data_IF_199021072825
#
_entry.id   IF_199021072825
#
_cell.length_a   1.000
_cell.length_b   1.000
_cell.length_c   1.000
_cell.angle_alpha   90.00
_cell.angle_beta   90.00
_cell.angle_gamma   90.00
#
_symmetry.space_group_name_H-M   'P 1'
#
loop_
_entity.id
_entity.type
_entity.pdbx_description
1 polymer ?
#
# COMPACT_ATOMS: atom_id res chain seq x y z
N UNK A 1 -3.11 -4.46 6.46
CA UNK A 1 -2.37 -4.60 8.36
C UNK A 1 -2.02 -5.95 8.20
N UNK A 2 -1.13 -6.05 8.81
CA UNK A 2 0.07 -6.70 8.85
C UNK A 2 -0.70 -8.04 9.76
N UNK A 3 -1.28 -9.42 9.59
CA UNK A 3 -1.47 -10.23 10.35
C UNK A 3 -3.23 -10.21 10.58
N UNK A 4 -4.00 -9.31 9.82
CA UNK A 4 -5.05 -9.53 9.32
C UNK A 4 -5.91 -10.29 8.89
N UNK A 5 -6.61 -11.78 9.23
CA UNK A 5 -7.03 -12.53 8.05
C UNK A 5 -7.69 -11.59 6.86
N UNK A 6 -7.45 -11.83 5.35
CA UNK A 6 -8.18 -11.31 4.80
C UNK A 6 -9.38 -11.69 3.96
N UNK A 7 -10.33 -11.22 4.79
CA UNK A 7 -11.74 -11.38 4.58
C UNK A 7 -12.58 -11.18 3.38
N UNK A 8 -13.32 -11.97 3.05
CA UNK A 8 -13.92 -11.49 1.83
C UNK A 8 -14.75 -10.35 2.10
N UNK A 9 -14.71 -9.66 1.24
CA UNK A 9 -15.71 -8.29 1.19
C UNK A 9 -16.94 -8.86 0.21
N UNK A 10 -18.01 -8.43 0.90
CA UNK A 10 -19.48 -8.46 -0.16
C UNK A 10 -19.71 -7.32 -0.04
N UNK A 11 -20.13 -6.85 -1.58
CA UNK A 11 -21.11 -5.46 -2.21
C UNK A 11 -22.53 -6.50 -2.26
N UNK A 12 -23.27 -5.14 -1.84
CA UNK A 12 -24.88 -5.26 -1.89
C UNK A 12 -25.24 -3.74 -2.54
N UNK A 13 -26.61 -4.42 -2.94
CA UNK A 13 -27.42 -3.40 -3.76
C UNK A 13 -27.47 -3.19 -4.99
N UNK A 14 -28.06 -1.96 -5.19
CA UNK A 14 -27.70 -1.33 -7.12
C UNK A 14 -26.06 -0.58 -6.64
N UNK A 15 -25.75 -0.08 -5.81
CA UNK A 15 -24.33 0.52 -6.00
C UNK A 15 -23.50 -0.07 -4.23
N UNK A 16 -22.98 -0.87 -4.55
CA UNK A 16 -22.14 -1.17 -2.98
C UNK A 16 -20.84 -1.07 -3.26
N UNK A 17 -20.07 -0.13 -2.68
CA UNK A 17 -18.79 0.45 -2.81
C UNK A 17 -18.10 0.27 -1.42
N UNK A 18 -16.46 -0.57 -1.52
CA UNK A 18 -15.49 -0.54 -0.63
C UNK A 18 -14.41 0.32 -1.15
N UNK A 19 -13.79 0.62 -0.35
CA UNK A 19 -12.48 1.69 -0.23
C UNK A 19 -11.48 1.05 0.13
N UNK A 20 -9.97 0.76 -0.27
CA UNK A 20 -8.97 0.55 0.20
C UNK A 20 -7.98 1.27 0.19
N UNK A 21 -7.23 1.79 0.83
CA UNK A 21 -5.90 2.50 1.30
C UNK A 21 -4.90 2.12 1.07
N UNK A 22 -3.76 2.68 0.07
CA UNK A 22 -2.34 2.26 0.46
C UNK A 22 -1.51 3.56 0.27
N UNK A 23 -0.25 3.10 0.54
CA UNK A 23 0.36 4.41 0.71
C UNK A 23 1.98 3.73 -0.80
N UNK A 24 2.53 5.02 -1.44
CA UNK A 24 3.80 4.52 -2.03
C UNK A 24 4.93 5.52 -1.05
N UNK A 25 6.05 5.34 -1.19
CA UNK A 25 6.97 6.29 -0.81
C UNK A 25 7.17 7.31 -1.45
N UNK A 26 7.79 8.72 -1.19
CA UNK A 26 8.19 9.67 -1.52
C UNK A 26 9.13 9.59 -2.26
N UNK A 27 10.28 9.11 -1.81
CA UNK A 27 11.29 8.76 -2.50
C UNK A 27 11.35 7.85 -3.44
N UNK A 28 10.49 6.99 -4.77
CA UNK A 28 10.09 6.48 -5.31
C UNK A 28 9.33 6.84 -6.26
N UNK A 29 8.94 6.55 -7.42
CA UNK A 29 8.19 6.81 -8.57
C UNK A 29 7.57 5.71 -8.85
N UNK A 30 6.14 5.90 -9.30
CA UNK A 30 5.29 4.45 -9.66
C UNK A 30 5.94 4.24 -10.90
N UNK A 31 5.83 2.92 -11.45
CA UNK A 31 6.30 2.45 -13.02
C UNK A 31 5.08 2.09 -13.94
N UNK A 32 4.97 1.14 -12.89
CA UNK A 32 3.22 0.41 -12.82
C UNK A 32 2.63 0.16 -12.01
N UNK A 33 1.41 -0.20 -11.71
CA UNK A 33 0.44 -0.46 -11.22
C UNK A 33 -0.47 -1.09 -11.55
N UNK A 34 -0.76 -2.38 -10.79
CA UNK A 34 -2.10 -3.52 -11.23
C UNK A 34 -2.71 -3.90 -10.62
N UNK A 35 -4.42 -3.84 -10.62
CA UNK A 35 -5.23 -4.63 -9.23
C UNK A 35 -5.56 -5.46 -10.45
N UNK A 36 -5.57 -7.17 -9.73
CA UNK A 36 -6.07 -8.34 -10.13
C UNK A 36 -7.46 -8.26 -8.93
N UNK A 37 -8.35 -8.10 -9.66
CA UNK A 37 -9.79 -8.61 -8.84
C UNK A 37 -10.17 -9.88 -9.09
N UNK A 38 -10.05 -11.03 -7.94
CA UNK A 38 -10.92 -12.21 -8.07
C UNK A 38 -12.25 -11.83 -7.36
N UNK A 39 -13.34 -11.72 -7.67
CA UNK A 39 -14.78 -12.23 -7.37
C UNK A 39 -15.64 -13.03 -8.04
N UNK A 40 -16.51 -12.99 -7.05
CA UNK A 40 -17.78 -13.39 -7.44
C UNK A 40 -19.59 -13.18 -7.68
N UNK A 41 -19.80 -12.81 -8.72
CA UNK A 41 -20.88 -12.13 -8.50
C UNK A 41 -22.41 -13.40 -8.37
N UNK A 42 -22.99 -12.79 -8.21
CA UNK A 42 -24.31 -13.46 -7.90
C UNK A 42 -25.02 -13.96 -9.35
N UNK A 43 -25.83 -15.17 -9.36
CA UNK A 43 -26.18 -15.72 -10.59
C UNK A 43 -27.75 -14.86 -11.16
N UNK A 44 -28.26 -14.64 -9.98
CA UNK A 44 -29.21 -13.70 -10.66
C UNK A 44 -29.41 -11.98 -11.14
N UNK A 45 -27.68 -11.91 -11.21
CA UNK A 45 -27.94 -10.61 -11.85
C UNK A 45 -28.24 -10.44 -13.60
N UNK A 46 -28.16 -9.32 -14.07
CA UNK A 46 -28.65 -8.82 -15.66
C UNK A 46 -27.08 -8.66 -15.62
N UNK A 47 -26.33 -9.72 -16.31
CA UNK A 47 -25.09 -9.82 -16.38
C UNK A 47 -24.39 -8.55 -17.31
N UNK A 48 -25.26 -8.06 -18.32
CA UNK A 48 -24.88 -6.80 -19.72
C UNK A 48 -25.13 -5.07 -19.33
N UNK A 49 -26.27 -5.41 -17.79
CA UNK A 49 -26.79 -4.27 -16.70
C UNK A 49 -25.64 -4.10 -16.07
N UNK A 50 -25.09 -5.21 -15.29
CA UNK A 50 -24.38 -4.95 -14.56
C UNK A 50 -22.50 -4.89 -14.83
N UNK A 51 -22.17 -4.19 -13.68
CA UNK A 51 -20.46 -3.81 -14.18
C UNK A 51 -19.70 -3.84 -12.45
N UNK A 52 -18.24 -3.69 -12.59
CA UNK A 52 -17.61 -3.02 -11.78
C UNK A 52 -16.74 -2.04 -11.99
N UNK A 53 -16.88 -0.96 -11.44
CA UNK A 53 -15.90 0.11 -11.70
C UNK A 53 -15.00 0.16 -10.48
N UNK A 54 -13.84 0.59 -10.86
CA UNK A 54 -12.67 0.53 -10.21
C UNK A 54 -12.09 2.33 -10.32
N UNK A 55 -11.84 2.81 -9.22
CA UNK A 55 -11.43 4.59 -9.04
C UNK A 55 -9.58 4.14 -8.44
N UNK A 56 -9.39 5.17 -8.50
CA UNK A 56 -7.79 5.50 -8.06
C UNK A 56 -8.09 7.14 -7.75
N UNK A 57 -8.14 7.39 -6.63
CA UNK A 57 -8.32 8.55 -5.65
C UNK A 57 -9.63 9.46 -5.92
N UNK A 58 -10.70 8.53 -6.46
CA UNK A 58 -11.96 9.46 -7.18
C UNK A 58 -11.91 9.17 -8.82
N UNK A 59 -10.71 8.81 -9.21
CA UNK A 59 -10.86 8.56 -10.94
C UNK A 59 -11.31 7.80 -11.38
N UNK A 60 -12.06 7.29 -12.29
CA UNK A 60 -11.99 5.93 -13.07
C UNK A 60 -11.34 5.45 -13.83
N UNK A 61 -10.83 4.25 -13.37
CA UNK A 61 -9.52 3.57 -14.00
C UNK A 61 -9.81 2.66 -15.05
N UNK A 62 -10.66 1.77 -14.83
CA UNK A 62 -11.32 0.97 -15.77
C UNK A 62 -13.13 0.54 -15.41
N UNK A 63 -14.13 -0.20 -15.83
CA UNK A 63 -15.05 -1.06 -15.92
C UNK A 63 -14.95 -2.15 -16.12
N UNK A 64 -14.86 -3.05 -15.18
CA UNK A 64 -15.39 -4.55 -15.87
C UNK A 64 -16.96 -4.80 -15.48
N UNK A 65 -16.84 -5.57 -16.94
CA UNK A 65 -18.75 -5.67 -17.19
C UNK A 65 -18.48 -7.33 -17.01
N UNK A 66 -19.82 -7.70 -16.42
CA UNK A 66 -19.76 -9.06 -15.71
C UNK A 66 -20.55 -9.85 -17.19
N UNK A 67 -20.01 -11.08 -17.11
CA UNK A 67 -20.71 -12.28 -18.15
C UNK A 67 -21.49 -12.86 -18.13
N UNK A 68 -22.89 -13.39 -18.59
CA UNK A 68 -23.91 -13.91 -18.56
C UNK A 68 -22.87 -15.60 -17.71
N UNK A 69 -22.08 -15.86 -18.79
CA UNK A 69 -21.60 -17.67 -18.01
C UNK A 69 -20.57 -17.55 -17.30
N UNK A 70 -20.23 -16.73 -16.84
CA UNK A 70 -19.16 -16.44 -15.46
C UNK A 70 -20.23 -15.94 -14.03
N UNK A 71 -21.32 -15.41 -14.11
CA UNK A 71 -22.26 -15.81 -12.71
C UNK A 71 -22.23 -16.61 -11.95
N UNK A 72 -22.35 -16.70 -11.18
CA UNK A 72 -21.86 -17.47 -9.38
C UNK A 72 -20.53 -18.61 -10.06
N UNK A 73 -19.57 -17.88 -10.65
CA UNK A 73 -18.66 -18.43 -10.99
C UNK A 73 -17.37 -17.40 -10.04
N UNK A 74 -16.52 -17.98 -9.55
CA UNK A 74 -15.02 -17.20 -9.44
C UNK A 74 -14.39 -16.50 -10.74
N UNK A 75 -14.23 -15.43 -10.98
CA UNK A 75 -13.77 -14.83 -12.31
C UNK A 75 -12.22 -13.88 -11.71
N UNK A 76 -11.28 -13.90 -12.49
CA UNK A 76 -10.40 -13.07 -12.47
C UNK A 76 -9.98 -11.67 -13.51
N UNK A 77 -10.09 -10.70 -13.45
CA UNK A 77 -10.39 -9.84 -13.95
C UNK A 77 -8.82 -8.52 -13.37
N UNK A 78 -8.45 -7.80 -14.48
CA UNK A 78 -7.07 -7.15 -14.18
C UNK A 78 -7.19 -5.79 -14.65
N UNK A 79 -6.95 -4.82 -14.06
CA UNK A 79 -7.01 -3.71 -14.49
C UNK A 79 -5.69 -2.68 -14.03
N UNK A 80 -5.32 -2.26 -14.81
CA UNK A 80 -4.23 -0.96 -14.85
C UNK A 80 -4.76 0.04 -14.67
N UNK A 81 -3.84 0.55 -13.30
CA UNK A 81 -3.88 1.62 -12.95
C UNK A 81 -2.97 2.95 -13.32
N UNK A 82 -3.54 3.84 -13.37
CA UNK A 82 -2.55 5.13 -13.97
C UNK A 82 -1.56 5.19 -13.00
N UNK A 83 0.13 4.94 -13.32
CA UNK A 83 0.36 5.23 -12.27
C UNK A 83 0.77 7.11 -12.41
N UNK A 84 0.52 7.80 -13.07
CA UNK A 84 0.59 9.55 -12.68
C UNK A 84 -0.42 10.07 -11.78
N UNK A 85 -1.71 8.98 -11.52
CA UNK A 85 -2.50 9.48 -10.70
C UNK A 85 -2.22 8.53 -8.95
N UNK A 86 -0.84 8.43 -8.94
CA UNK A 86 -0.68 7.44 -8.01
C UNK A 86 0.33 8.76 -7.23
N UNK A 87 -0.12 8.93 -5.57
CA UNK A 87 0.45 9.77 -5.22
C UNK A 87 1.15 9.00 -3.38
N UNK A 88 2.01 9.70 -2.79
CA UNK A 88 2.17 9.12 -1.36
C UNK A 88 0.70 8.72 -0.44
N UNK A 89 -0.52 9.13 -0.54
CA UNK A 89 -1.71 8.13 -0.29
C UNK A 89 -2.71 8.19 -1.11
N UNK A 90 -3.43 6.89 -1.35
CA UNK A 90 -3.95 6.60 -2.29
C UNK A 90 -5.23 5.87 -1.85
N UNK A 91 -6.33 5.89 -2.43
CA UNK A 91 -7.28 4.73 -2.10
C UNK A 91 -7.88 4.61 -3.76
N UNK A 92 -8.27 3.30 -3.54
CA UNK A 92 -8.62 2.62 -4.70
C UNK A 92 -10.53 2.27 -4.01
N UNK A 93 -10.91 2.86 -4.70
CA UNK A 93 -12.74 2.16 -4.73
C UNK A 93 -13.25 1.04 -5.63
N UNK A 94 -13.78 0.33 -5.00
CA UNK A 94 -14.64 -0.88 -6.12
C UNK A 94 -15.95 -0.60 -5.94
N UNK A 95 -16.43 -0.50 -6.64
CA UNK A 95 -18.42 0.15 -7.12
C UNK A 95 -18.84 -0.87 -7.54
N UNK A 96 -19.53 -1.81 -7.06
CA UNK A 96 -20.76 -2.57 -7.65
C UNK A 96 -21.59 -1.91 -8.11
N UNK A 97 -22.21 -2.34 -9.54
CA UNK A 97 -23.13 -1.71 -9.90
C UNK A 97 -24.16 -2.75 -10.50
N UNK A 98 -25.04 -3.66 -9.56
CA UNK A 98 -25.85 -4.33 -9.60
C UNK A 98 -27.71 -4.41 -10.27
N UNK A 99 -27.59 -4.87 -11.21
CA UNK A 99 -29.18 -4.89 -11.88
C UNK A 99 -29.39 -6.35 -11.66
N UNK A 100 -30.87 -6.73 -11.52
CA UNK A 100 -31.28 -8.17 -11.45
C UNK A 100 -32.83 -8.22 -12.18
N UNK A 101 -33.05 -6.79 -12.59
CA UNK A 101 -34.39 -6.74 -13.17
C UNK A 101 -34.65 -5.38 -14.37
N UNK A 102 -35.01 -5.14 -15.31
CA UNK A 102 -34.88 -4.17 -16.06
C UNK A 102 -36.00 -2.42 -16.10
N UNK A 103 -36.58 -3.26 -15.19
CA UNK A 103 -37.76 -1.98 -14.40
C UNK A 103 -38.32 -2.00 -12.90
N UNK A 104 -38.28 -1.37 -12.45
CA UNK A 104 -39.01 -1.21 -11.14
C UNK A 104 -38.02 -2.38 -10.08
N UNK A 105 -36.64 -2.00 -9.93
CA UNK A 105 -35.70 -2.42 -9.19
C UNK A 105 -35.82 -2.48 -7.88
N UNK A 106 -36.15 -3.39 -6.95
CA UNK A 106 -35.86 -3.25 -5.53
C UNK A 106 -33.92 -3.15 -5.35
N UNK A 107 -33.96 -1.59 -4.72
CA UNK A 107 -31.98 -1.73 -4.42
C UNK A 107 -31.60 -2.19 -3.29
N UNK A 108 -32.31 -2.84 -2.29
CA UNK A 108 -31.83 -3.94 -1.59
C UNK A 108 -32.29 -5.07 -1.43
N UNK A 109 -32.32 -5.65 -3.05
CA UNK A 109 -32.46 -6.95 -3.08
C UNK A 109 -31.73 -8.01 -2.79
N UNK A 110 -31.70 -9.26 -2.10
CA UNK A 110 -30.97 -10.38 -1.18
C UNK A 110 -30.32 -10.71 -3.12
N UNK A 111 -31.02 -10.34 -4.43
CA UNK A 111 -30.25 -10.82 -5.36
C UNK A 111 -29.15 -9.93 -5.77
N UNK A 112 -28.88 -9.00 -5.20
CA UNK A 112 -27.87 -7.84 -5.70
C UNK A 112 -26.36 -8.07 -4.49
N UNK A 113 -25.70 -9.20 -5.10
CA UNK A 113 -24.24 -9.22 -4.48
C UNK A 113 -23.15 -9.10 -5.47
N UNK A 114 -22.07 -9.16 -5.06
CA UNK A 114 -21.11 -9.03 -5.55
C UNK A 114 -19.86 -9.38 -4.10
N UNK A 115 -19.01 -10.47 -4.46
CA UNK A 115 -18.03 -10.69 -3.31
C UNK A 115 -16.46 -10.37 -3.67
N UNK A 116 -15.96 -10.02 -2.91
CA UNK A 116 -14.60 -9.71 -3.83
C UNK A 116 -13.60 -10.88 -2.82
N UNK A 117 -13.28 -11.93 -3.09
CA UNK A 117 -11.97 -12.79 -3.02
C UNK A 117 -10.59 -12.29 -2.26
N UNK A 118 -10.20 -12.66 -1.27
CA UNK A 118 -9.10 -12.31 -0.63
C UNK A 118 -7.82 -12.34 -1.43
N UNK A 119 -7.65 -13.64 -2.47
CA UNK A 119 -6.98 -13.70 -3.86
C UNK A 119 -6.76 -12.43 -4.20
N UNK A 120 -7.34 -11.39 -4.43
CA UNK A 120 -7.25 -10.19 -5.22
C UNK A 120 -6.30 -9.18 -4.44
N UNK A 121 -5.47 -8.39 -5.32
CA UNK A 121 -3.99 -8.40 -5.44
C UNK A 121 -3.63 -6.75 -6.00
N UNK A 122 -3.39 -6.09 -5.69
CA UNK A 122 -2.50 -4.35 -6.07
C UNK A 122 -1.23 -4.96 -6.06
N UNK A 123 -0.61 -4.86 -7.23
CA UNK A 123 1.39 -4.97 -7.73
C UNK A 123 1.70 -3.32 -7.76
N UNK A 124 2.38 -3.32 -7.55
CA UNK A 124 2.71 -1.60 -7.62
C UNK A 124 4.47 -1.80 -7.96
N UNK A 125 5.06 -1.18 -9.11
CA UNK A 125 6.48 -1.15 -9.35
C UNK A 125 7.01 -0.29 -9.38
N UNK A 126 7.97 0.11 -8.54
CA UNK A 126 8.28 1.41 -8.59
C UNK A 126 10.08 1.60 -8.69
N UNK A 127 10.37 2.86 -8.56
CA UNK A 127 12.02 3.34 -8.86
C UNK A 127 12.32 4.32 -8.00
N UNK A 128 13.25 3.86 -7.11
CA UNK A 128 13.90 4.49 -6.60
C UNK A 128 14.29 6.35 -7.39
N UNK A 129 14.50 7.05 -6.72
CA UNK A 129 14.57 8.59 -6.81
C UNK A 129 15.44 9.16 -6.19
N UNK A 130 16.47 9.26 -6.79
CA UNK A 130 17.56 10.33 -6.12
C UNK A 130 17.39 11.60 -5.83
N UNK A 131 17.08 11.58 -4.77
CA UNK A 131 16.82 13.17 -4.00
C UNK A 131 17.94 13.59 -3.26
N UNK A 132 18.32 14.90 -3.36
CA UNK A 132 19.39 15.47 -2.69
C UNK A 132 19.41 15.60 -1.17
N UNK A 133 20.28 15.95 -0.42
CA UNK A 133 20.36 15.50 0.75
C UNK A 133 19.57 16.67 1.57
N UNK A 134 18.61 16.83 2.38
CA UNK A 134 18.09 17.80 2.51
C UNK A 134 17.53 17.55 3.83
N UNK A 135 18.12 17.88 4.53
CA UNK A 135 17.45 17.40 6.14
C UNK A 135 16.25 18.46 6.17
N UNK A 136 15.99 19.33 5.94
CA UNK A 136 14.24 20.18 6.32
C UNK A 136 13.28 19.43 5.81
N UNK A 137 13.52 18.20 5.03
CA UNK A 137 12.60 17.30 4.63
C UNK A 137 12.52 16.10 5.85
N UNK A 138 13.32 16.20 7.21
CA UNK A 138 13.05 15.45 7.83
C UNK A 138 11.56 15.15 8.71
N UNK A 139 11.09 13.82 8.92
CA UNK A 139 12.04 12.42 8.73
C UNK A 139 11.84 11.62 7.50
N UNK A 140 11.45 12.28 6.09
CA UNK A 140 11.73 11.55 5.11
C UNK A 140 12.73 11.95 4.37
N UNK A 141 13.43 11.05 3.86
CA UNK A 141 13.30 9.67 3.20
C UNK A 141 13.51 8.65 4.44
N UNK A 142 14.22 9.01 5.41
CA UNK A 142 14.96 7.94 6.61
C UNK A 142 13.54 7.27 6.80
N UNK A 143 12.64 7.94 7.29
CA UNK A 143 11.28 7.23 8.22
C UNK A 143 10.21 8.03 7.25
N UNK A 144 9.65 6.97 6.88
CA UNK A 144 8.15 7.28 6.30
C UNK A 144 6.89 6.31 6.45
N UNK A 145 5.91 7.24 6.82
CA UNK A 145 4.78 6.09 7.64
C UNK A 145 3.94 5.61 6.25
N UNK A 146 4.10 5.56 4.65
CA UNK A 146 3.70 5.33 3.83
C UNK A 146 4.56 4.16 2.95
N UNK A 147 4.14 3.59 2.24
CA UNK A 147 4.35 2.59 1.34
C UNK A 147 4.09 1.16 2.02
N UNK A 148 4.44 -0.19 1.61
CA UNK A 148 3.89 -1.53 1.37
C UNK A 148 4.82 -2.17 2.61
N UNK A 149 5.96 -1.82 2.62
CA UNK A 149 7.20 -2.59 3.30
C UNK A 149 7.63 -1.96 4.59
N UNK A 150 7.65 -2.72 5.60
CA UNK A 150 8.72 -2.05 7.05
C UNK A 150 9.59 -1.27 6.32
N UNK A 151 9.79 0.15 7.06
CA UNK A 151 11.50 0.86 7.08
C UNK A 151 12.05 0.22 7.35
N UNK A 152 14.27 0.03 6.97
CA UNK A 152 15.00 -0.35 7.33
C UNK A 152 16.05 0.41 7.29
N UNK A 153 16.10 1.00 8.44
CA UNK A 153 17.39 2.36 9.04
C UNK A 153 18.18 1.69 9.56
N UNK A 154 19.58 1.47 8.73
CA UNK A 154 20.52 0.54 9.57
C UNK A 154 21.06 1.98 10.61
N UNK A 155 21.63 1.53 12.10
CA UNK A 155 22.39 2.54 12.91
C UNK A 155 23.80 2.07 12.51
N UNK A 156 24.78 2.72 12.73
CA UNK A 156 26.59 2.80 12.44
C UNK A 156 26.60 3.36 13.42
N UNK A 157 27.55 2.87 14.06
CA UNK A 157 28.65 2.99 15.59
C UNK A 157 29.99 3.32 14.80
N UNK A 158 30.68 4.53 15.10
CA UNK A 158 31.83 4.86 14.70
C UNK A 158 32.87 4.14 15.50
N UNK A 159 33.12 2.97 16.23
CA UNK A 159 34.02 2.89 16.84
C UNK A 159 32.92 1.63 17.67
N UNK A 160 33.69 0.87 18.91
CA UNK A 160 33.14 0.48 19.98
C UNK A 160 32.22 1.53 20.89
N UNK A 161 30.94 1.51 21.08
CA UNK A 161 29.89 2.45 21.15
C UNK A 161 30.19 2.20 23.05
N UNK A 162 30.20 3.43 23.40
CA UNK A 162 30.02 3.58 24.86
C UNK A 162 28.40 3.61 25.45
N UNK A 163 28.39 3.85 26.49
CA UNK A 163 26.68 4.09 27.15
C UNK A 163 26.02 5.24 26.55
N UNK A 164 26.92 6.03 26.47
CA UNK A 164 26.01 7.58 25.80
C UNK A 164 25.25 7.03 24.89
N UNK A 165 26.50 6.69 23.83
CA UNK A 165 26.19 6.55 22.48
C UNK A 165 25.17 5.14 22.26
N UNK A 166 25.05 4.36 23.08
CA UNK A 166 23.93 3.03 23.15
C UNK A 166 22.71 4.17 23.67
N UNK A 167 22.83 4.74 24.38
CA UNK A 167 21.59 5.56 24.93
C UNK A 167 20.89 6.52 24.08
N UNK A 168 21.95 7.56 23.24
CA UNK A 168 21.30 7.77 22.42
C UNK A 168 20.62 6.96 21.13
N UNK A 169 21.33 5.95 20.82
CA UNK A 169 20.57 5.43 19.42
C UNK A 169 19.35 4.99 20.10
N UNK A 170 19.41 4.15 21.30
CA UNK A 170 17.96 3.69 21.46
C UNK A 170 16.65 4.63 21.97
N UNK A 171 17.14 6.13 22.10
CA UNK A 171 16.18 7.52 22.29
C UNK A 171 15.54 7.90 21.08
N UNK A 172 16.73 7.75 20.18
CA UNK A 172 16.78 7.47 18.68
C UNK A 172 15.45 6.60 17.75
N UNK A 173 15.73 5.61 18.06
CA UNK A 173 15.30 4.29 17.68
C UNK A 173 13.51 4.19 18.36
N UNK A 174 13.22 4.80 19.65
CA UNK A 174 12.15 4.88 20.10
C UNK A 174 11.47 5.75 19.41
N UNK A 175 11.94 7.00 19.18
CA UNK A 175 11.08 8.23 18.40
C UNK A 175 11.04 7.73 16.90
N UNK A 176 12.03 7.57 16.12
CA UNK A 176 11.40 6.69 14.89
C UNK A 176 10.95 5.77 14.70
N UNK A 177 10.36 4.77 15.77
CA UNK A 177 9.73 3.52 15.79
C UNK A 177 8.40 4.23 15.96
N UNK A 178 8.07 5.16 16.85
CA UNK A 178 6.73 6.10 16.60
C UNK A 178 6.22 6.78 15.56
N UNK A 179 7.57 6.95 14.95
CA UNK A 179 7.01 7.84 13.41
C UNK A 179 6.62 6.84 12.25
N UNK A 180 7.31 5.49 12.69
CA UNK A 180 7.10 4.75 11.55
C UNK A 180 5.43 3.75 11.87
N UNK A 181 5.49 3.84 12.78
CA UNK A 181 3.80 3.78 13.42
C UNK A 181 3.88 1.75 13.39
N UNK A 182 2.61 1.60 12.72
CA UNK A 182 2.26 0.21 12.81
C UNK A 182 2.82 -0.58 11.74
N UNK A 183 3.57 -0.23 10.90
CA UNK A 183 4.34 -0.76 9.72
C UNK A 183 5.78 -1.11 10.25
N UNK A 184 6.12 -0.79 11.59
CA UNK A 184 7.36 -0.82 12.23
C UNK A 184 8.91 -0.16 11.46
N UNK A 185 10.04 -0.50 11.76
CA UNK A 185 11.38 -0.06 11.58
C UNK A 185 12.27 -1.06 12.56
N UNK A 186 12.84 -1.25 11.38
CA UNK A 186 13.97 -2.29 12.01
C UNK A 186 15.79 -1.16 11.82
N UNK A 187 16.08 -1.83 12.68
CA UNK A 187 17.47 -1.01 12.74
C UNK A 187 18.85 -1.89 12.97
N UNK A 188 19.52 -2.40 11.48
CA UNK A 188 20.44 -3.61 11.78
C UNK A 188 21.67 -2.78 12.24
N UNK A 189 22.56 -3.08 12.95
CA UNK A 189 23.57 -2.66 13.60
C UNK A 189 24.97 -2.74 13.18
N UNK A 190 25.77 -1.42 12.49
CA UNK A 190 26.94 -1.64 12.14
C UNK A 190 28.21 -1.38 13.03
N UNK A 191 29.24 -1.39 12.69
CA UNK A 191 30.30 -0.82 13.45
C UNK A 191 31.84 -0.83 12.37
N UNK A 192 32.07 0.84 12.41
CA UNK A 192 32.99 1.13 11.47
C UNK A 192 32.80 1.00 10.27
N UNK A 193 31.84 0.29 9.99
CA UNK A 193 31.15 0.24 8.52
C UNK A 193 30.10 0.59 7.66
N UNK A 194 29.49 0.98 6.65
CA UNK A 194 28.31 1.67 6.11
C UNK A 194 27.68 0.13 5.34
N UNK A 195 26.23 0.52 5.37
CA UNK A 195 25.42 -0.52 4.75
C UNK A 195 25.98 -0.20 3.07
N UNK A 196 26.18 -1.66 2.32
CA UNK A 196 26.51 -1.51 0.73
C UNK A 196 25.64 -0.20 -0.20
N UNK A 197 23.98 0.35 0.75
CA UNK A 197 23.06 1.06 -0.15
C UNK A 197 22.20 1.69 1.38
N UNK A 198 21.44 2.65 0.55
CA UNK A 198 20.17 3.48 1.20
C UNK A 198 20.72 4.13 2.19
N UNK A 199 19.82 4.36 3.24
CA UNK A 199 20.14 5.80 4.00
C UNK A 199 20.37 5.14 5.48
N UNK A 200 21.33 5.54 6.38
CA UNK A 200 21.80 5.13 7.55
C UNK A 200 22.34 6.46 8.50
N UNK A 201 21.87 5.97 9.79
CA UNK A 201 22.24 6.88 11.03
C UNK A 201 23.48 6.44 11.21
N UNK A 202 24.77 7.75 11.57
CA UNK A 202 25.80 7.50 12.56
C UNK A 202 25.64 7.89 13.64
N UNK A 203 26.24 7.29 14.71
CA UNK A 203 26.54 7.78 15.78
C UNK A 203 28.18 7.81 16.27
N UNK A 204 29.08 8.71 16.35
CA UNK A 204 29.78 9.23 16.36
C UNK A 204 29.90 9.72 17.47
N UNK A 205 30.69 9.86 18.67
CA UNK A 205 31.29 10.73 19.87
C UNK A 205 32.43 11.57 18.86
N UNK A 206 32.86 12.55 20.07
CA UNK A 206 33.70 13.62 19.06
C UNK A 206 35.48 13.32 18.73
N UNK A 207 35.88 12.51 19.27
CA UNK A 207 36.69 11.95 19.46
C UNK A 207 36.67 10.28 18.59
N UNK A 208 35.64 9.84 17.44
CA UNK A 208 35.81 8.82 16.80
C UNK A 208 35.21 8.84 15.87
N UNK A 209 36.21 9.75 14.33
CA UNK A 209 35.68 10.14 13.52
C UNK A 209 35.86 9.16 12.44
N UNK A 210 34.78 8.45 11.50
CA UNK A 210 35.46 7.35 11.34
C UNK A 210 35.89 7.90 9.58
N UNK A 211 36.33 7.04 9.00
CA UNK A 211 36.85 7.22 7.45
C UNK A 211 36.20 7.86 6.29
N UNK A 212 34.46 7.16 6.83
CA UNK A 212 33.67 7.12 5.72
C UNK A 212 33.08 8.61 5.93
N UNK A 213 33.57 9.47 6.71
CA UNK A 213 32.74 10.65 7.32
C UNK A 213 33.50 11.86 6.31
#
# INVERSE_FOLDING_TARGET
VPGGAVQTVRLTGTNGTQYFDFGVRNDESVTSAKLKLVFTASPSLLAETSQLNVYLNGQLQDTVTLKKDLTGKSVQSEVTLNPNSIREHNQISVQFIGHYQPVCENPTNEALWLTLDPASKLTVETERLRLSNDLARWPAPFIQASGTKPTVLPIVFAGDPDNEEKTAAAVFASAAGKIAGWRGIDFPVYYNTVPPEGHFIVFAADNKRPAFL
#
